data_IF_924221027497
#
_entry.id   IF_924221027497
#
_cell.length_a   1.000
_cell.length_b   1.000
_cell.length_c   1.000
_cell.angle_alpha   90.00
_cell.angle_beta   90.00
_cell.angle_gamma   90.00
#
_symmetry.space_group_name_H-M   'P 1'
#
loop_
_entity.id
_entity.type
_entity.pdbx_description
1 polymer ?
#
# COMPACT_ATOMS: atom_id res chain seq x y z
N UNK A 1 -16.95 53.29 -40.06
CA UNK A 1 -16.15 52.92 -38.66
C UNK A 1 -17.20 52.81 -37.83
N UNK A 2 -17.18 51.42 -37.47
CA UNK A 2 -15.75 50.83 -37.47
C UNK A 2 -16.63 49.03 -37.02
N UNK A 3 -16.68 48.03 -37.33
CA UNK A 3 -17.02 46.80 -36.87
C UNK A 3 -16.67 46.67 -35.50
N UNK A 4 -17.88 45.77 -34.58
CA UNK A 4 -17.73 45.78 -33.19
C UNK A 4 -16.89 44.72 -33.45
N UNK A 5 -15.71 44.63 -32.72
CA UNK A 5 -14.50 43.39 -32.90
C UNK A 5 -15.49 42.55 -31.57
N UNK A 6 -15.56 41.74 -32.03
CA UNK A 6 -16.07 39.89 -31.27
C UNK A 6 -14.60 39.62 -30.51
N UNK A 7 -14.41 40.00 -29.35
CA UNK A 7 -13.27 39.81 -28.37
C UNK A 7 -13.61 38.37 -28.14
N UNK A 8 -13.78 37.36 -29.10
CA UNK A 8 -12.95 36.07 -28.76
C UNK A 8 -11.93 35.65 -27.78
N UNK A 9 -11.57 35.77 -27.23
CA UNK A 9 -10.91 35.98 -25.86
C UNK A 9 -10.80 34.48 -25.63
N UNK A 10 -9.95 33.45 -25.98
CA UNK A 10 -9.55 32.03 -25.58
C UNK A 10 -9.36 32.06 -24.20
N UNK A 11 -10.89 31.59 -23.35
CA UNK A 11 -11.19 30.86 -22.33
C UNK A 11 -9.46 30.52 -21.56
N UNK A 12 -8.88 30.99 -20.36
CA UNK A 12 -7.90 29.93 -20.05
C UNK A 12 -8.21 28.28 -19.51
N UNK A 13 -8.02 27.43 -20.14
CA UNK A 13 -8.97 26.30 -20.04
C UNK A 13 -7.89 25.81 -18.18
N UNK A 14 -9.14 25.76 -17.56
CA UNK A 14 -8.43 25.94 -16.26
C UNK A 14 -8.00 24.20 -15.83
N UNK A 15 -6.54 23.99 -15.81
CA UNK A 15 -6.47 22.38 -15.87
C UNK A 15 -6.85 21.87 -14.87
N UNK A 16 -7.23 20.58 -14.93
CA UNK A 16 -8.05 19.47 -14.17
C UNK A 16 -6.60 18.65 -13.63
N UNK A 17 -7.38 18.88 -12.10
CA UNK A 17 -6.49 18.41 -10.77
C UNK A 17 -7.26 17.08 -10.32
N UNK A 18 -6.57 16.30 -10.51
CA UNK A 18 -7.26 14.49 -10.46
C UNK A 18 -6.37 13.92 -8.72
N UNK A 19 -7.35 14.10 -7.52
CA UNK A 19 -6.78 13.44 -6.56
C UNK A 19 -6.50 12.09 -6.47
N UNK A 20 -5.37 11.82 -5.77
CA UNK A 20 -5.00 10.33 -5.97
C UNK A 20 -5.11 9.82 -4.11
N UNK A 21 -5.81 8.61 -4.24
CA UNK A 21 -5.79 8.13 -2.67
C UNK A 21 -5.04 7.15 -2.81
N UNK A 22 -3.80 6.42 -1.59
CA UNK A 22 -3.39 5.61 -1.43
C UNK A 22 -3.85 4.75 -0.34
N UNK A 23 -3.78 3.54 -0.09
CA UNK A 23 -3.99 2.71 0.85
C UNK A 23 -3.13 1.20 0.92
N UNK A 24 -2.56 1.39 1.99
CA UNK A 24 -2.15 -0.17 2.45
C UNK A 24 -2.07 -1.04 3.08
N UNK A 25 -1.78 -2.49 2.40
CA UNK A 25 -2.73 -3.53 3.46
C UNK A 25 -1.75 -4.43 3.24
N UNK A 26 -1.34 -4.63 4.43
CA UNK A 26 -0.18 -5.66 5.06
C UNK A 26 -1.23 -7.07 4.89
N UNK A 27 -1.15 -8.62 4.47
CA UNK A 27 -1.20 -9.48 4.55
C UNK A 27 -0.02 -11.12 4.68
N UNK A 28 -0.24 -11.81 5.59
CA UNK A 28 0.74 -12.90 5.64
C UNK A 28 0.24 -13.64 4.21
N UNK A 29 1.47 -14.84 3.71
CA UNK A 29 1.20 -15.75 2.78
C UNK A 29 1.32 -16.75 3.72
N UNK A 30 -0.16 -17.44 3.70
CA UNK A 30 -0.05 -18.72 3.94
C UNK A 30 1.07 -19.88 3.98
N UNK A 31 1.82 -20.66 4.82
CA UNK A 31 2.55 -21.26 4.68
C UNK A 31 4.01 -20.81 3.83
N UNK A 32 4.20 -19.45 4.25
CA UNK A 32 5.48 -18.72 4.24
C UNK A 32 5.98 -17.83 5.41
N UNK A 33 7.05 -18.02 5.41
CA UNK A 33 7.49 -16.91 6.74
C UNK A 33 7.69 -15.55 5.77
N UNK A 34 6.48 -15.22 4.61
CA UNK A 34 6.75 -14.20 4.56
C UNK A 34 5.23 -13.28 3.83
N UNK A 35 5.11 -11.92 3.98
CA UNK A 35 4.10 -11.23 3.68
C UNK A 35 4.32 -10.27 2.84
N UNK A 36 2.91 -9.79 1.79
CA UNK A 36 3.04 -9.23 0.98
C UNK A 36 1.89 -7.60 1.39
N UNK A 37 3.12 -6.68 0.87
CA UNK A 37 2.20 -5.20 1.11
C UNK A 37 1.59 -4.46 -0.26
N UNK A 38 0.44 -4.38 -0.12
CA UNK A 38 -0.55 -4.29 -0.96
C UNK A 38 -0.84 -2.98 -0.82
N UNK A 39 -0.61 -2.20 -2.02
CA UNK A 39 -1.16 -0.32 -2.40
C UNK A 39 -2.40 -0.39 -3.05
N UNK A 40 -3.38 -0.09 -2.82
CA UNK A 40 -4.61 0.22 -3.76
C UNK A 40 -4.72 1.37 -3.53
N UNK A 41 -4.67 2.28 -5.24
CA UNK A 41 -4.92 3.43 -5.68
C UNK A 41 -6.55 3.50 -6.06
N UNK A 42 -6.71 4.43 -5.38
CA UNK A 42 -8.07 5.11 -5.50
C UNK A 42 -7.81 6.75 -6.13
N UNK A 43 -8.18 6.81 -7.98
CA UNK A 43 -8.44 8.14 -8.11
C UNK A 43 -9.91 8.33 -9.00
N UNK A 44 -10.20 9.81 -8.87
CA UNK A 44 -11.91 10.33 -9.02
C UNK A 44 -11.50 11.00 -10.26
N UNK A 45 -11.89 11.16 -11.25
CA UNK A 45 -12.91 9.48 -11.71
C UNK A 45 -11.81 8.78 -12.32
N UNK A 46 -11.98 7.36 -11.68
CA UNK A 46 -11.42 6.35 -11.72
C UNK A 46 -10.59 6.01 -12.83
N UNK A 47 -10.39 6.92 -13.98
CA UNK A 47 -10.62 6.63 -15.47
C UNK A 47 -9.25 7.40 -15.41
N UNK A 48 -8.45 7.68 -15.04
CA UNK A 48 -7.39 8.25 -15.28
C UNK A 48 -5.92 7.28 -14.77
N UNK A 49 -5.07 7.15 -15.73
CA UNK A 49 -4.07 6.53 -16.08
C UNK A 49 -2.90 5.87 -15.19
N UNK A 50 -3.63 5.14 -14.26
CA UNK A 50 -2.68 4.61 -12.90
C UNK A 50 -2.18 3.26 -13.03
N UNK A 51 -2.79 2.58 -13.83
CA UNK A 51 -2.60 1.25 -14.47
C UNK A 51 -1.32 1.69 -15.40
N UNK A 52 -0.53 0.64 -15.05
CA UNK A 52 1.30 0.75 -15.90
C UNK A 52 1.97 1.64 -14.50
N UNK A 53 1.33 2.61 -14.36
CA UNK A 53 2.49 3.09 -13.32
C UNK A 53 3.27 2.11 -12.09
N UNK A 54 4.80 3.05 -11.72
CA UNK A 54 5.64 2.29 -11.07
C UNK A 54 5.40 2.92 -9.50
N UNK A 55 5.05 1.83 -8.14
CA UNK A 55 4.99 2.22 -7.16
C UNK A 55 6.22 2.05 -6.26
N UNK A 56 6.79 2.96 -5.64
CA UNK A 56 8.07 2.77 -4.70
C UNK A 56 7.60 2.59 -3.38
N UNK A 57 7.83 1.11 -2.64
CA UNK A 57 7.55 0.69 -1.33
C UNK A 57 9.08 0.84 -0.62
N UNK A 58 9.05 1.57 0.25
CA UNK A 58 10.60 1.29 1.62
C UNK A 58 9.92 0.40 2.71
N UNK A 59 10.35 -0.53 2.78
CA UNK A 59 10.38 -1.70 3.72
C UNK A 59 11.39 -1.78 4.56
N UNK A 60 11.53 -1.19 5.48
CA UNK A 60 12.73 -1.11 6.38
C UNK A 60 13.70 -0.21 6.43
N UNK A 61 13.56 0.52 4.83
CA UNK A 61 14.77 1.53 4.57
C UNK A 61 15.11 0.59 3.43
N UNK A 62 13.91 -0.56 2.80
CA UNK A 62 14.88 -1.02 1.63
C UNK A 62 13.72 -0.89 0.41
N UNK A 63 14.18 0.08 -0.40
CA UNK A 63 13.29 0.58 -1.54
C UNK A 63 13.34 -0.94 -2.55
N UNK A 64 11.35 -1.01 -2.60
CA UNK A 64 11.80 -1.96 -3.59
C UNK A 64 10.09 -1.11 -4.45
N UNK A 65 10.16 -1.70 -6.09
CA UNK A 65 8.62 -1.24 -6.61
C UNK A 65 8.47 -2.08 -7.46
N UNK A 66 6.80 -1.86 -7.74
CA UNK A 66 5.90 -2.62 -8.18
C UNK A 66 5.28 -1.67 -9.42
N UNK A 67 4.49 -2.52 -9.95
CA UNK A 67 3.36 -1.88 -11.43
C UNK A 67 2.10 -2.18 -11.12
N UNK A 68 1.15 -0.98 -11.08
CA UNK A 68 -0.25 -0.83 -10.99
C UNK A 68 -0.74 -1.63 -11.85
N UNK A 69 -1.44 -2.89 -11.27
CA UNK A 69 -2.14 -3.85 -12.42
C UNK A 69 -3.65 -3.12 -12.78
N UNK A 70 -4.35 -3.84 -13.47
CA UNK A 70 -5.19 -3.50 -13.84
C UNK A 70 -6.82 -3.31 -12.74
N UNK A 71 -6.60 -3.90 -11.63
CA UNK A 71 -7.20 -3.87 -10.32
C UNK A 71 -6.62 -2.48 -9.49
N UNK A 72 -5.83 -1.72 -9.97
CA UNK A 72 -5.36 -0.62 -9.63
C UNK A 72 -4.94 -1.00 -8.09
N UNK A 73 -3.73 -2.03 -8.34
CA UNK A 73 -3.21 -2.36 -7.10
C UNK A 73 -2.03 -2.37 -7.21
N UNK A 74 -0.60 -2.24 -6.49
CA UNK A 74 0.61 -2.82 -6.64
C UNK A 74 1.52 -3.62 -5.45
N UNK A 75 1.77 -4.59 -5.65
CA UNK A 75 2.14 -5.50 -4.26
C UNK A 75 3.76 -5.65 -4.46
N UNK A 76 4.41 -6.22 -3.11
CA UNK A 76 5.54 -6.43 -3.24
C UNK A 76 5.46 -7.61 -1.74
N UNK A 77 6.46 -8.75 -1.81
CA UNK A 77 6.49 -9.29 -0.98
C UNK A 77 7.90 -9.55 -0.49
N UNK A 78 7.50 -9.81 1.03
CA UNK A 78 9.00 -9.57 1.85
C UNK A 78 8.83 -10.57 3.07
N UNK A 79 10.60 -10.76 3.60
CA UNK A 79 10.27 -11.03 4.81
C UNK A 79 10.33 -10.19 6.20
N UNK A 80 9.28 -10.23 7.15
CA UNK A 80 9.26 -9.39 8.31
C UNK A 80 10.10 -9.60 9.10
N UNK A 81 10.90 -8.58 9.99
CA UNK A 81 11.22 -8.60 10.50
C UNK A 81 10.99 -9.11 12.26
N UNK A 82 11.68 -9.58 13.28
CA UNK A 82 11.17 -9.50 14.21
C UNK A 82 10.52 -8.51 15.05
N UNK A 83 9.78 -8.45 15.64
CA UNK A 83 9.51 -7.09 16.24
C UNK A 83 8.28 -5.87 15.36
N UNK A 84 8.39 -6.07 14.42
CA UNK A 84 8.13 -5.73 13.00
C UNK A 84 8.30 -4.39 12.88
N UNK A 85 7.98 -3.84 11.70
CA UNK A 85 8.87 -2.78 11.00
C UNK A 85 7.66 -1.69 10.59
N UNK A 86 8.01 -0.73 9.59
CA UNK A 86 7.64 0.52 8.85
C UNK A 86 7.56 0.20 7.74
N UNK A 87 6.44 0.80 6.84
CA UNK A 87 6.33 0.41 5.54
C UNK A 87 5.76 1.81 4.99
N UNK A 88 6.58 2.16 3.99
CA UNK A 88 6.08 3.56 3.07
C UNK A 88 5.90 2.80 1.63
N UNK A 89 4.87 3.70 1.45
CA UNK A 89 4.44 3.70 -0.48
C UNK A 89 4.03 4.84 -1.02
N UNK A 90 4.97 4.88 -1.88
CA UNK A 90 4.69 6.56 -3.06
C UNK A 90 4.57 6.56 -4.37
N UNK A 91 3.72 7.25 -5.16
CA UNK A 91 3.32 7.47 -6.35
C UNK A 91 3.71 8.75 -6.81
N UNK A 92 4.70 8.76 -7.52
CA UNK A 92 4.70 10.46 -8.00
C UNK A 92 3.58 10.75 -8.75
N UNK A 93 3.51 12.48 -8.80
CA UNK A 93 2.63 12.73 -9.77
C UNK A 93 2.65 12.63 -11.20
N UNK A 94 1.82 12.87 -11.97
CA UNK A 94 1.68 12.35 -13.23
C UNK A 94 1.02 13.40 -14.36
N UNK A 95 1.64 14.02 -15.24
CA UNK A 95 1.30 14.92 -15.79
C UNK A 95 0.83 14.46 -17.13
N UNK A 96 -0.83 14.12 -17.35
CA UNK A 96 -0.84 13.59 -19.00
C UNK A 96 -0.75 14.07 -19.87
N UNK A 97 -0.69 13.47 -21.46
CA UNK A 97 -0.33 13.90 -22.73
C UNK A 97 -1.23 15.06 -22.89
N UNK A 98 -0.67 16.65 -23.15
CA UNK A 98 -1.69 17.34 -22.94
C UNK A 98 -1.25 18.88 -22.08
N UNK A 99 -1.01 17.98 -21.11
CA UNK A 99 -0.45 19.38 -19.81
C UNK A 99 -1.79 20.02 -19.15
N UNK A 100 -3.35 19.64 -19.21
CA UNK A 100 -4.23 20.04 -19.10
C UNK A 100 -4.73 19.36 -17.98
N UNK A 101 -4.30 18.23 -17.33
CA UNK A 101 -4.53 17.43 -16.57
C UNK A 101 -3.38 16.67 -15.78
N UNK A 102 -3.41 17.25 -14.49
CA UNK A 102 -2.64 16.28 -13.36
C UNK A 102 -2.75 15.83 -12.30
N UNK A 103 -2.41 14.57 -12.24
CA UNK A 103 -2.82 13.79 -11.37
C UNK A 103 -2.07 13.52 -10.17
N UNK A 104 -2.34 14.02 -9.29
CA UNK A 104 -1.47 14.61 -7.56
C UNK A 104 -0.93 13.17 -7.21
N UNK A 105 0.57 13.12 -6.81
CA UNK A 105 0.77 12.18 -5.91
C UNK A 105 0.42 11.41 -4.56
N UNK A 106 0.52 10.31 -4.82
CA UNK A 106 -0.19 9.45 -3.36
C UNK A 106 0.91 8.88 -2.81
N UNK A 107 0.71 9.06 -1.48
CA UNK A 107 1.49 8.48 -0.28
C UNK A 107 0.69 7.74 0.95
N UNK A 108 1.05 6.58 0.78
CA UNK A 108 0.65 6.18 2.26
C UNK A 108 1.72 5.61 3.35
N UNK A 109 1.25 5.15 4.45
CA UNK A 109 2.66 4.62 5.53
C UNK A 109 1.94 3.68 6.41
N UNK A 110 2.14 2.37 6.88
CA UNK A 110 1.82 1.31 7.84
C UNK A 110 2.52 1.28 8.62
N UNK A 111 2.33 0.82 9.76
CA UNK A 111 3.57 -0.18 10.54
C UNK A 111 3.01 -1.56 10.65
N UNK A 112 3.74 -2.71 10.79
CA UNK A 112 3.22 -3.97 10.78
C UNK A 112 4.04 -4.44 12.17
N UNK A 113 3.28 -5.07 12.83
CA UNK A 113 3.80 -6.46 13.70
C UNK A 113 4.17 -7.68 13.15
N UNK A 114 4.96 -8.19 13.90
CA UNK A 114 5.33 -9.64 13.30
C UNK A 114 5.54 -10.31 14.75
N UNK A 115 4.58 -11.42 14.56
CA UNK A 115 4.62 -11.95 16.39
C UNK A 115 6.13 -11.81 16.72
N UNK A 116 6.11 -11.88 18.01
CA UNK A 116 7.63 -11.51 18.85
C UNK A 116 7.82 -13.25 18.38
N UNK A 117 8.53 -13.88 18.37
CA UNK A 117 8.75 -15.20 18.52
C UNK A 117 10.07 -15.82 19.49
N UNK A 118 9.57 -15.75 21.00
CA UNK A 118 10.69 -16.18 21.96
C UNK A 118 10.99 -14.88 22.69
N UNK A 119 10.10 -14.82 23.79
CA UNK A 119 11.15 -14.19 25.24
C UNK A 119 10.87 -15.64 25.64
N UNK A 120 12.03 -16.25 26.00
CA UNK A 120 12.01 -17.72 26.55
C UNK A 120 12.14 -17.01 28.10
N UNK A 121 10.58 -18.04 28.66
CA UNK A 121 10.57 -18.02 30.46
C UNK A 121 11.92 -18.41 31.05
N UNK A 122 13.04 -16.94 31.33
CA UNK A 122 13.52 -17.47 32.48
C UNK A 122 12.90 -18.01 33.48
N UNK A 123 13.23 -19.48 33.93
CA UNK A 123 13.03 -20.95 34.80
C UNK A 123 12.91 -19.98 36.39
N UNK A 124 11.64 -19.88 36.55
CA UNK A 124 11.42 -18.60 37.92
C UNK A 124 9.90 -18.67 38.10
N UNK A 125 9.24 -19.91 37.64
CA UNK A 125 7.82 -19.44 38.93
C UNK A 125 6.90 -18.81 38.02
N UNK A 126 5.80 -19.93 38.24
CA UNK A 126 4.35 -18.86 38.05
C UNK A 126 3.66 -18.98 36.46
N UNK A 127 3.94 -19.50 35.29
CA UNK A 127 3.76 -19.83 33.99
C UNK A 127 2.96 -20.84 33.48
N UNK A 128 2.35 -21.19 34.39
CA UNK A 128 1.46 -22.72 33.68
C UNK A 128 -0.07 -22.73 33.25
N UNK A 129 -0.80 -21.70 33.18
CA UNK A 129 -2.04 -21.64 32.80
C UNK A 129 -2.06 -21.19 30.85
N UNK A 130 -1.40 -20.04 30.68
CA UNK A 130 -1.79 -19.94 29.22
C UNK A 130 -1.31 -20.60 27.89
N UNK A 131 0.30 -21.63 28.19
CA UNK A 131 0.84 -21.92 27.21
C UNK A 131 -0.10 -23.09 26.78
N UNK A 132 -1.08 -23.66 27.77
CA UNK A 132 -1.58 -24.62 27.32
C UNK A 132 -3.11 -24.35 26.83
N UNK A 133 -3.03 -23.32 26.65
CA UNK A 133 -4.39 -22.49 25.65
C UNK A 133 -4.22 -22.86 24.11
N UNK A 134 -2.99 -22.09 24.09
CA UNK A 134 -2.17 -22.01 22.28
C UNK A 134 -2.15 -23.59 22.35
N UNK A 135 -1.67 -24.30 22.70
CA UNK A 135 -1.14 -25.57 22.19
C UNK A 135 -2.58 -26.83 22.14
N UNK A 136 -3.63 -26.04 22.76
CA UNK A 136 -4.95 -26.83 22.66
C UNK A 136 -5.35 -26.08 21.53
N UNK A 137 -5.21 -24.61 21.24
CA UNK A 137 -6.09 -24.55 19.64
C UNK A 137 -5.14 -24.74 18.55
N UNK A 138 -3.76 -25.12 18.35
CA UNK A 138 -3.41 -25.76 17.40
C UNK A 138 -4.21 -27.58 17.25
N UNK A 139 -3.99 -27.90 18.39
CA UNK A 139 -4.36 -29.85 18.31
C UNK A 139 -6.17 -29.78 18.06
N UNK A 140 -6.76 -28.17 17.74
CA UNK A 140 -8.38 -28.45 17.11
C UNK A 140 -8.74 -28.35 15.87
N UNK A 141 -7.70 -28.00 15.07
CA UNK A 141 -7.66 -27.65 13.65
C UNK A 141 -6.47 -28.27 12.90
N UNK A 142 -5.47 -29.18 13.24
CA UNK A 142 -4.86 -29.86 12.67
C UNK A 142 -5.04 -31.77 12.59
N UNK A 143 -6.44 -31.87 12.71
CA UNK A 143 -7.05 -33.28 12.90
C UNK A 143 -8.45 -33.34 11.92
N UNK A 144 -8.07 -33.55 11.03
CA UNK A 144 -9.44 -34.24 9.68
C UNK A 144 -8.95 -34.41 8.51
N UNK A 145 -7.83 -35.27 7.99
CA UNK A 145 -8.06 -36.10 6.96
C UNK A 145 -6.77 -37.12 7.09
#
# INVERSE_FOLDING_TARGET
>A
MAQPQNCDHPHPVDPVMIAREMNLTVSEIADSAQMRVTARISTHPEMFGTVGETVTFTIDGVERTAVVDSNFEAGVVFTPKPGGGMITASLPMHVEEGGLTYVSDAHAEIHYAADDVDEPPMSGGVGSMFQAIIAWFRSLFAGSS
#
